data_IF_071449852141
#
_entry.id   IF_071449852141
#
_cell.length_a   1.000
_cell.length_b   1.000
_cell.length_c   1.000
_cell.angle_alpha   90.00
_cell.angle_beta   90.00
_cell.angle_gamma   90.00
#
_symmetry.space_group_name_H-M   'P 1'
#
loop_
_entity.id
_entity.type
_entity.pdbx_description
1 polymer ?
#
# COMPACT_ATOMS: atom_id res chain seq x y z
N UNK A 1 2.64 -2.32 47.27
CA UNK A 1 1.56 -3.23 47.05
C UNK A 1 0.72 -2.59 45.73
N UNK A 2 0.06 -2.01 45.59
CA UNK A 2 -0.56 -1.14 44.57
C UNK A 2 0.06 -0.89 43.15
N UNK A 3 1.45 -0.13 43.57
CA UNK A 3 2.27 0.26 42.55
C UNK A 3 2.60 -0.87 41.27
N UNK A 4 3.23 -2.33 42.38
CA UNK A 4 3.61 -3.28 41.81
C UNK A 4 2.56 -4.44 40.94
N UNK A 5 1.05 -4.03 41.78
CA UNK A 5 0.28 -4.58 40.70
C UNK A 5 0.21 -3.94 39.35
N UNK A 6 0.22 -2.24 39.40
CA UNK A 6 -0.01 -1.62 38.19
C UNK A 6 1.01 -1.68 37.59
N UNK A 7 1.87 -1.71 37.66
CA UNK A 7 3.39 -2.15 36.54
C UNK A 7 3.00 -3.71 36.18
N UNK A 8 2.29 -4.24 37.22
CA UNK A 8 2.08 -5.71 36.09
C UNK A 8 1.12 -5.72 35.30
N UNK A 9 0.22 -4.85 35.70
CA UNK A 9 -0.57 -4.82 34.37
C UNK A 9 -0.51 -3.83 33.25
N UNK A 10 0.47 -3.08 33.82
CA UNK A 10 1.32 -2.33 32.02
C UNK A 10 1.95 -3.33 31.33
N UNK A 11 2.42 -4.14 32.19
CA UNK A 11 3.27 -5.14 31.06
C UNK A 11 2.35 -6.31 30.54
N UNK A 12 0.91 -6.43 31.44
CA UNK A 12 0.43 -7.75 30.54
C UNK A 12 0.11 -7.08 29.34
N UNK A 13 -0.73 -5.57 29.16
CA UNK A 13 -1.23 -5.21 28.50
C UNK A 13 0.10 -4.54 26.79
N UNK A 14 1.14 -4.59 27.29
CA UNK A 14 2.38 -4.41 26.48
C UNK A 14 2.42 -5.88 25.36
N UNK A 15 2.04 -6.45 26.35
CA UNK A 15 2.67 -8.21 25.84
C UNK A 15 1.44 -8.72 24.95
N UNK A 16 0.51 -8.48 25.48
CA UNK A 16 -1.39 -8.68 24.43
C UNK A 16 -0.99 -7.87 23.07
N UNK A 17 -0.58 -6.71 23.26
CA UNK A 17 -0.70 -5.39 22.35
C UNK A 17 0.60 -5.76 21.24
N UNK A 18 2.09 -6.63 22.10
CA UNK A 18 3.00 -6.82 20.50
C UNK A 18 2.69 -8.34 20.41
N UNK A 19 1.80 -9.63 21.01
CA UNK A 19 1.50 -10.39 20.48
C UNK A 19 0.19 -10.05 19.07
N UNK A 20 -0.38 -9.03 19.51
CA UNK A 20 -1.26 -8.81 18.54
C UNK A 20 -0.83 -8.13 16.90
N UNK A 21 0.01 -7.26 17.44
CA UNK A 21 1.03 -6.70 16.36
C UNK A 21 1.86 -7.84 15.19
N UNK A 22 2.40 -8.61 15.87
CA UNK A 22 3.31 -9.88 15.58
C UNK A 22 2.35 -10.77 14.98
N UNK A 23 1.02 -11.16 15.38
CA UNK A 23 0.39 -11.75 15.11
C UNK A 23 -0.45 -11.10 13.44
N UNK A 24 -1.06 -10.29 13.18
CA UNK A 24 -1.23 -9.19 12.37
C UNK A 24 -0.06 -9.46 10.93
N UNK A 25 1.11 -9.26 11.40
CA UNK A 25 2.70 -9.20 10.62
C UNK A 25 2.83 -10.74 10.01
N UNK A 26 2.77 -11.70 10.87
CA UNK A 26 2.73 -13.24 10.73
C UNK A 26 0.92 -13.86 9.46
N UNK A 27 0.06 -13.01 9.92
CA UNK A 27 -0.70 -13.12 9.32
C UNK A 27 -0.79 -12.58 7.30
N UNK A 28 -0.17 -11.00 7.14
CA UNK A 28 0.38 -10.35 6.43
C UNK A 28 0.70 -11.50 5.42
N UNK A 29 2.07 -11.56 6.28
CA UNK A 29 3.29 -12.62 5.34
C UNK A 29 2.15 -13.66 5.12
N UNK A 30 2.03 -15.04 5.83
CA UNK A 30 1.02 -16.11 5.34
C UNK A 30 0.34 -15.87 4.50
N UNK A 31 -0.77 -14.72 4.55
CA UNK A 31 -1.74 -14.74 2.99
C UNK A 31 -0.91 -14.61 2.08
N UNK A 32 0.53 -13.59 1.77
CA UNK A 32 1.21 -13.78 0.99
C UNK A 32 1.96 -14.47 0.09
N UNK A 33 2.60 -15.53 1.25
CA UNK A 33 3.01 -16.93 0.93
C UNK A 33 2.56 -17.75 0.18
N UNK A 34 1.34 -17.98 0.86
CA UNK A 34 0.20 -18.79 0.12
C UNK A 34 -0.68 -18.39 -1.45
N UNK A 35 -0.10 -16.94 -1.44
CA UNK A 35 -0.42 -16.33 -2.65
C UNK A 35 1.13 -16.97 -4.07
N UNK A 36 1.84 -16.80 -3.30
CA UNK A 36 3.22 -16.81 -3.87
C UNK A 36 3.89 -18.17 -4.02
N UNK A 37 3.59 -19.33 -3.66
CA UNK A 37 3.67 -20.33 -3.45
C UNK A 37 2.60 -21.77 -3.39
N UNK A 38 2.83 -22.44 -4.16
CA UNK A 38 2.04 -23.51 -4.38
C UNK A 38 1.62 -24.80 -2.91
N UNK A 39 3.17 -25.06 -2.64
CA UNK A 39 3.19 -25.65 -1.01
C UNK A 39 4.24 -24.37 -0.40
N UNK A 40 4.02 -24.09 0.96
CA UNK A 40 4.73 -23.04 1.53
C UNK A 40 6.29 -23.85 2.02
N UNK A 41 7.16 -23.67 2.03
CA UNK A 41 8.46 -24.17 2.08
C UNK A 41 8.33 -24.11 3.96
N UNK A 42 9.42 -25.51 4.08
CA UNK A 42 9.29 -25.44 5.87
C UNK A 42 10.13 -24.52 6.28
N UNK A 43 11.04 -23.66 5.55
CA UNK A 43 11.78 -22.86 6.01
C UNK A 43 11.27 -21.40 5.76
N UNK A 44 10.16 -20.73 6.53
CA UNK A 44 9.65 -19.76 6.56
C UNK A 44 10.44 -18.34 6.01
N UNK A 45 11.58 -18.27 6.75
CA UNK A 45 12.50 -17.49 6.74
C UNK A 45 13.24 -17.18 5.49
N UNK A 46 13.59 -18.21 4.62
CA UNK A 46 14.12 -18.20 3.13
C UNK A 46 13.29 -17.80 2.52
N UNK A 47 11.55 -18.66 2.44
CA UNK A 47 10.49 -18.29 1.50
C UNK A 47 9.75 -17.15 1.65
N UNK A 48 9.95 -15.78 2.76
CA UNK A 48 9.74 -14.96 2.61
C UNK A 48 10.71 -14.36 2.09
N UNK A 49 12.09 -14.13 2.21
CA UNK A 49 12.96 -13.33 1.52
C UNK A 49 13.42 -14.02 -0.13
N UNK A 50 12.87 -14.90 -0.40
CA UNK A 50 12.70 -14.96 -2.00
C UNK A 50 11.69 -14.75 -2.61
N UNK A 51 10.59 -14.45 -1.87
CA UNK A 51 9.56 -13.38 -2.04
C UNK A 51 9.33 -12.18 -2.22
N UNK A 52 10.23 -11.99 -1.42
CA UNK A 52 10.51 -10.31 -1.14
C UNK A 52 11.75 -10.00 -2.40
N UNK A 53 12.50 -10.99 -2.57
CA UNK A 53 13.51 -10.40 -4.04
C UNK A 53 13.21 -10.54 -4.78
N UNK A 54 11.74 -11.39 -5.30
CA UNK A 54 11.13 -11.79 -6.74
C UNK A 54 10.44 -10.66 -6.99
N UNK A 55 9.81 -9.67 -5.56
CA UNK A 55 8.71 -8.55 -5.86
C UNK A 55 9.48 -7.42 -6.14
N UNK A 56 10.97 -7.15 -5.57
CA UNK A 56 11.79 -6.99 -5.90
C UNK A 56 12.74 -6.55 -7.01
N UNK A 57 12.16 -7.57 -8.26
CA UNK A 57 12.61 -7.57 -9.43
C UNK A 57 14.47 -8.06 -9.20
N UNK A 58 14.41 -9.08 -8.35
CA UNK A 58 15.77 -9.85 -8.30
C UNK A 58 16.91 -8.59 -7.99
N UNK A 59 16.62 -7.67 -7.38
CA UNK A 59 17.83 -6.39 -6.82
C UNK A 59 18.03 -6.68 -5.55
N UNK A 60 19.02 -7.49 -5.69
CA UNK A 60 20.52 -6.90 -4.17
C UNK A 60 20.01 -5.44 -3.72
N UNK A 61 19.49 -5.39 -2.33
CA UNK A 61 19.52 -4.08 -1.50
C UNK A 61 20.81 -3.56 -1.39
N UNK A 62 22.01 -3.28 -2.24
CA UNK A 62 23.04 -2.72 -1.77
C UNK A 62 22.80 -1.58 -1.10
N UNK A 63 21.55 -0.99 -0.94
CA UNK A 63 21.94 0.38 -0.70
C UNK A 63 20.71 0.62 0.67
N UNK A 64 20.50 -1.02 1.72
CA UNK A 64 19.57 -0.78 3.00
C UNK A 64 20.32 0.65 3.96
N UNK A 65 21.51 0.76 3.59
CA UNK A 65 22.39 1.49 4.69
C UNK A 65 21.80 2.89 4.31
N UNK A 66 21.24 3.62 2.88
CA UNK A 66 20.60 4.80 2.51
C UNK A 66 18.93 5.31 2.88
N UNK A 67 18.52 3.56 2.72
CA UNK A 67 17.04 3.97 2.79
C UNK A 67 16.81 3.83 4.40
N UNK A 68 17.38 4.14 5.70
CA UNK A 68 16.90 4.25 7.06
C UNK A 68 16.19 5.78 7.36
N UNK A 69 16.99 6.43 6.47
CA UNK A 69 16.17 7.88 6.20
C UNK A 69 15.18 8.17 5.55
N UNK A 70 14.81 7.19 4.60
CA UNK A 70 13.34 7.51 4.28
C UNK A 70 12.12 7.25 5.37
N UNK A 71 12.49 8.02 6.37
CA UNK A 71 11.41 7.79 7.45
C UNK A 71 9.74 7.88 6.58
N UNK A 72 8.65 7.27 7.27
CA UNK A 72 7.49 7.19 6.46
C UNK A 72 7.11 7.33 5.25
N UNK A 73 7.22 6.48 3.81
CA UNK A 73 7.05 6.42 2.91
C UNK A 73 5.92 7.13 2.49
N UNK A 74 5.39 8.28 2.36
CA UNK A 74 3.96 8.21 1.95
C UNK A 74 3.56 7.47 0.56
N UNK A 75 2.52 6.77 0.47
CA UNK A 75 2.31 5.94 -0.56
C UNK A 75 2.16 6.97 -1.73
N UNK A 76 3.05 6.78 -3.18
CA UNK A 76 2.75 7.67 -3.98
C UNK A 76 2.43 7.22 -4.97
N UNK A 77 1.56 6.06 -5.33
CA UNK A 77 0.22 5.41 -5.96
C UNK A 77 0.03 3.93 -5.26
N UNK A 78 -1.02 3.53 -5.84
CA UNK A 78 -1.76 2.71 -5.22
C UNK A 78 -2.19 2.05 -6.55
N UNK A 79 -1.74 0.03 -7.25
CA UNK A 79 -2.08 -0.32 -7.98
C UNK A 79 -4.05 -0.35 -8.07
N UNK A 80 -4.20 -0.46 -7.31
CA UNK A 80 -6.08 -0.37 -7.13
C UNK A 80 -6.57 1.00 -7.71
N UNK A 81 -6.05 2.07 -6.69
CA UNK A 81 -6.73 3.19 -7.11
C UNK A 81 -6.24 3.95 -8.55
N UNK A 82 -5.32 3.79 -8.98
CA UNK A 82 -4.77 4.05 -10.02
C UNK A 82 -4.77 3.38 -10.87
N UNK A 83 -5.19 2.46 -11.18
CA UNK A 83 -5.24 1.17 -11.87
C UNK A 83 -5.43 1.38 -13.74
N UNK A 84 -6.72 2.44 -13.79
CA UNK A 84 -7.12 3.15 -15.22
C UNK A 84 -6.07 3.92 -15.87
N UNK A 85 -5.23 4.79 -14.65
CA UNK A 85 -4.16 5.48 -15.40
C UNK A 85 -2.91 4.78 -15.89
N UNK A 86 -2.74 3.50 -15.00
CA UNK A 86 -2.04 2.78 -15.31
C UNK A 86 -2.03 1.96 -16.78
N UNK A 87 -2.93 1.46 -16.81
CA UNK A 87 -3.68 0.28 -18.13
C UNK A 87 -3.44 1.88 -19.10
N UNK A 88 -3.76 2.86 -19.25
CA UNK A 88 -4.42 3.57 -19.88
C UNK A 88 -2.78 4.13 -20.34
N UNK A 89 -1.82 4.19 -19.77
CA UNK A 89 -0.67 4.63 -19.59
C UNK A 89 0.46 3.25 -20.50
N UNK A 90 -0.19 1.77 -20.21
CA UNK A 90 0.58 0.90 -20.97
C UNK A 90 0.14 0.56 -22.21
N UNK A 91 -1.41 0.76 -21.83
CA UNK A 91 -2.16 0.63 -23.58
C UNK A 91 -1.32 1.89 -24.67
N UNK A 92 -1.52 3.28 -23.75
CA UNK A 92 -0.66 4.44 -25.25
C UNK A 92 0.78 3.84 -25.41
N UNK A 93 1.59 4.12 -24.59
CA UNK A 93 3.09 3.85 -24.51
C UNK A 93 3.38 2.74 -25.24
N UNK A 94 3.23 1.10 -24.97
CA UNK A 94 3.40 0.10 -25.03
C UNK A 94 2.65 -0.98 -25.93
N UNK A 95 1.23 -0.72 -26.57
CA UNK A 95 0.40 -1.09 -27.04
C UNK A 95 -0.45 -2.51 -26.25
N UNK A 96 0.27 -2.31 -24.54
CA UNK A 96 -0.22 -3.69 -23.75
C UNK A 96 -1.56 -3.35 -23.56
N UNK A 97 -2.20 -4.74 -23.45
CA UNK A 97 -3.38 -4.58 -23.02
C UNK A 97 -3.14 -5.48 -21.64
N UNK A 98 -3.55 -4.39 -20.63
CA UNK A 98 -2.93 -5.44 -18.98
C UNK A 98 -4.21 -6.16 -18.78
N UNK A 99 -5.81 -5.79 -19.53
CA UNK A 99 -6.55 -7.27 -19.23
C UNK A 99 -6.86 -8.43 -19.84
N UNK A 100 -6.44 -8.28 -21.36
CA UNK A 100 -6.13 -9.93 -22.20
C UNK A 100 -4.97 -10.12 -21.68
N UNK A 101 -3.57 -9.73 -21.70
CA UNK A 101 -1.89 -10.19 -21.55
C UNK A 101 -1.23 -10.30 -20.39
N UNK A 102 -1.08 -11.71 -20.05
CA UNK A 102 -0.29 -11.20 -18.80
C UNK A 102 1.12 -11.31 -18.70
N UNK A 103 1.60 -10.83 -17.71
CA UNK A 103 2.53 -9.87 -17.81
C UNK A 103 3.66 -10.31 -17.00
N UNK A 104 4.63 -10.69 -17.08
CA UNK A 104 5.65 -11.23 -15.84
C UNK A 104 5.81 -9.99 -15.25
N UNK A 105 5.50 -9.92 -13.68
CA UNK A 105 5.91 -9.01 -13.21
C UNK A 105 7.38 -8.07 -13.02
N UNK A 106 8.65 -8.96 -13.31
CA UNK A 106 9.34 -8.00 -13.48
C UNK A 106 9.33 -7.30 -14.30
N UNK A 107 8.95 -7.57 -15.87
CA UNK A 107 8.60 -6.79 -17.01
C UNK A 107 7.33 -5.83 -16.60
N UNK A 108 6.36 -5.71 -16.13
CA UNK A 108 5.67 -4.98 -15.63
C UNK A 108 6.33 -3.74 -15.10
N UNK A 109 6.95 -4.44 -13.83
CA UNK A 109 7.98 -2.94 -12.85
C UNK A 109 8.75 -2.76 -14.31
N UNK A 110 9.70 -3.25 -14.77
CA UNK A 110 10.69 -1.93 -15.76
C UNK A 110 9.90 -1.31 -16.48
N UNK A 111 8.51 -2.10 -17.53
CA UNK A 111 7.98 -1.39 -18.35
C UNK A 111 7.09 0.31 -17.18
N UNK A 112 6.63 -0.12 -16.19
CA UNK A 112 5.79 1.33 -15.08
C UNK A 112 6.84 2.06 -14.78
N UNK A 113 8.54 1.84 -14.71
CA UNK A 113 9.48 2.54 -14.23
C UNK A 113 9.88 3.09 -15.67
N UNK A 114 9.62 2.65 -16.60
CA UNK A 114 10.13 3.39 -18.14
C UNK A 114 8.96 4.80 -18.31
N UNK A 115 8.12 4.34 -18.16
CA UNK A 115 6.64 5.29 -18.49
C UNK A 115 7.03 7.01 -18.94
N UNK A 116 6.60 7.43 -20.06
CA UNK A 116 6.77 8.78 -20.48
C UNK A 116 6.29 9.60 -18.98
N UNK A 117 7.19 11.12 -18.34
CA UNK A 117 6.77 12.05 -17.55
C UNK A 117 5.47 12.49 -18.24
N UNK A 118 5.13 12.40 -20.00
CA UNK A 118 4.03 13.14 -19.96
C UNK A 118 2.77 12.36 -19.81
N UNK A 119 2.64 10.93 -19.65
CA UNK A 119 1.49 10.35 -19.29
C UNK A 119 0.76 10.74 -17.83
N UNK A 120 -0.55 10.48 -17.95
CA UNK A 120 -1.29 10.86 -16.66
C UNK A 120 -1.37 9.95 -15.36
N UNK A 121 -0.39 8.77 -15.23
CA UNK A 121 0.05 8.20 -14.19
C UNK A 121 1.20 9.14 -13.47
N UNK A 122 2.14 9.37 -14.65
CA UNK A 122 3.52 9.99 -14.21
C UNK A 122 3.45 11.39 -13.64
N UNK A 123 2.29 12.22 -14.60
CA UNK A 123 1.42 13.82 -13.83
C UNK A 123 0.97 13.64 -12.42
N UNK A 124 0.19 12.57 -12.14
CA UNK A 124 -0.46 12.22 -10.82
C UNK A 124 0.61 12.13 -10.06
N UNK A 125 1.88 10.83 -10.21
CA UNK A 125 2.76 11.10 -9.14
C UNK A 125 3.05 12.51 -8.83
N UNK A 126 3.44 13.04 -10.10
CA UNK A 126 4.48 14.09 -9.66
C UNK A 126 3.47 15.24 -8.75
N UNK A 127 2.35 15.23 -9.19
CA UNK A 127 1.58 16.26 -8.14
C UNK A 127 1.52 16.00 -6.75
N UNK A 128 1.45 14.65 -6.36
CA UNK A 128 1.99 13.49 -4.92
C UNK A 128 2.79 13.87 -4.51
N UNK A 129 3.86 14.30 -4.93
CA UNK A 129 5.20 14.10 -4.46
C UNK A 129 5.94 15.69 -4.27
N UNK A 130 5.12 16.92 -5.14
CA UNK A 130 5.82 17.58 -5.57
C UNK A 130 6.35 18.85 -4.22
N UNK A 131 7.18 19.13 -4.07
CA UNK A 131 7.12 20.55 -3.10
C UNK A 131 6.99 22.01 -3.53
N UNK A 132 5.61 22.15 -2.73
CA UNK A 132 4.75 23.66 -3.30
C UNK A 132 5.80 24.58 -2.11
N UNK A 133 6.96 24.28 -1.63
CA UNK A 133 7.97 25.89 -0.79
C UNK A 133 8.04 26.87 -2.17
N UNK A 134 8.18 27.48 -1.62
CA UNK A 134 8.56 28.58 -2.71
C UNK A 134 8.53 28.80 -3.79
N UNK A 135 7.03 28.23 -4.13
CA UNK A 135 6.22 28.65 -5.47
C UNK A 135 5.70 29.66 -5.37
N UNK A 136 5.24 30.27 -6.66
CA UNK A 136 4.50 31.94 -6.52
C UNK A 136 3.02 31.07 -6.39
N UNK A 137 2.41 32.18 -5.84
CA UNK A 137 0.63 31.99 -5.22
C UNK A 137 0.20 31.08 -6.15
N UNK A 138 -0.13 31.35 -7.35
CA UNK A 138 -1.09 31.01 -8.74
C UNK A 138 -0.41 29.22 -8.91
N UNK A 139 0.76 28.93 -9.12
CA UNK A 139 1.31 27.76 -9.39
C UNK A 139 1.11 26.84 -7.61
N UNK A 140 1.57 27.43 -6.91
CA UNK A 140 1.17 26.27 -5.57
C UNK A 140 -0.50 25.88 -5.49
N UNK A 141 -1.17 27.72 -5.81
CA UNK A 141 -2.29 27.18 -5.90
C UNK A 141 -2.90 25.92 -7.10
N UNK A 142 -2.68 25.78 -7.82
CA UNK A 142 -3.01 25.16 -8.93
C UNK A 142 -1.96 23.55 -8.63
N UNK A 143 -0.94 23.18 -7.67
CA UNK A 143 -0.41 21.97 -7.26
C UNK A 143 -1.25 21.45 -6.18
N UNK A 144 -1.47 22.59 -5.17
CA UNK A 144 -2.81 21.90 -3.78
C UNK A 144 -4.07 21.82 -4.02
N UNK A 145 -4.66 22.25 -5.41
CA UNK A 145 -5.63 21.52 -6.14
C UNK A 145 -5.39 20.07 -6.55
N UNK A 146 -4.13 20.31 -7.40
CA UNK A 146 -3.97 19.13 -8.20
C UNK A 146 -3.68 17.99 -6.65
N UNK A 147 -2.79 18.16 -6.53
CA UNK A 147 -3.01 17.46 -5.00
C UNK A 147 -3.97 16.85 -4.20
N UNK A 148 -4.69 17.47 -4.15
CA UNK A 148 -6.18 16.79 -3.71
C UNK A 148 -6.77 16.43 -4.00
N UNK A 149 -7.28 16.34 -5.54
CA UNK A 149 -7.80 16.05 -6.83
C UNK A 149 -7.40 14.83 -6.63
N UNK A 150 -5.71 14.27 -6.73
CA UNK A 150 -5.37 12.82 -6.73
C UNK A 150 -5.10 12.27 -5.53
N UNK A 151 -5.52 12.34 -4.81
CA UNK A 151 -4.87 12.10 -3.33
C UNK A 151 -5.57 10.45 -2.92
N UNK A 152 -4.66 9.61 -2.54
CA UNK A 152 -4.85 8.31 -2.39
C UNK A 152 -5.76 8.37 -1.07
N UNK A 153 -7.16 7.30 -1.05
CA UNK A 153 -7.73 7.05 0.03
C UNK A 153 -6.62 7.42 1.18
N UNK A 154 -6.95 7.43 2.43
CA UNK A 154 -6.66 6.97 3.65
C UNK A 154 -6.41 5.55 4.09
N UNK A 155 -5.62 5.07 4.51
CA UNK A 155 -5.39 3.34 4.46
C UNK A 155 -6.15 3.62 5.81
N UNK A 156 -7.61 2.70 5.68
CA UNK A 156 -9.01 2.94 6.78
C UNK A 156 -8.28 1.46 7.54
N UNK A 157 -8.33 1.88 8.39
CA UNK A 157 -8.06 0.28 9.56
C UNK A 157 -8.64 -0.51 8.88
N UNK A 158 -8.62 -2.25 9.51
CA UNK A 158 -9.62 -3.25 9.59
C UNK A 158 -10.91 -2.79 10.14
N UNK A 159 -10.88 -2.59 10.94
CA UNK A 159 -11.98 -2.15 11.95
C UNK A 159 -13.16 -1.26 11.00
N UNK A 160 -12.21 -0.28 10.46
CA UNK A 160 -12.94 0.88 10.17
C UNK A 160 -13.48 0.17 8.27
N UNK A 161 -12.71 -0.35 7.74
CA UNK A 161 -13.34 -1.35 6.69
C UNK A 161 -14.65 -2.02 7.07
N UNK A 162 -14.21 -2.91 7.97
CA UNK A 162 -15.15 -4.20 8.34
C UNK A 162 -16.80 -3.20 8.12
N UNK A 163 -16.36 -1.90 9.22
CA UNK A 163 -17.82 -0.91 9.58
C UNK A 163 -18.61 -0.99 8.69
N UNK A 164 -17.56 0.13 7.04
CA UNK A 164 -17.74 0.60 6.17
C UNK A 164 -18.65 -0.59 5.10
N UNK A 165 -17.82 -1.84 5.14
CA UNK A 165 -18.45 -3.21 4.36
C UNK A 165 -19.87 -3.62 5.22
N UNK A 166 -20.20 -3.22 6.43
CA UNK A 166 -21.51 -3.51 7.51
C UNK A 166 -22.52 -2.68 6.81
N UNK A 167 -22.04 -1.14 7.31
CA UNK A 167 -22.96 -0.16 6.39
C UNK A 167 -23.74 -0.41 4.96
N UNK A 168 -22.78 -1.01 4.32
CA UNK A 168 -22.97 -0.92 2.86
C UNK A 168 -23.46 -1.82 2.60
N UNK A 169 -23.91 -2.99 3.12
CA UNK A 169 -24.09 -4.07 3.29
C UNK A 169 -25.87 -3.55 3.31
N UNK A 170 -25.95 -3.20 4.99
CA UNK A 170 -27.31 -2.84 5.42
C UNK A 170 -28.01 -1.60 4.03
N UNK A 171 -27.15 -0.59 4.04
CA UNK A 171 -27.62 -0.20 2.71
C UNK A 171 -27.94 -0.99 1.19
N UNK A 172 -27.85 -1.66 1.15
CA UNK A 172 -28.34 -2.23 -0.11
C UNK A 172 -29.24 -3.71 0.43
N UNK A 173 -29.42 -3.99 1.93
CA UNK A 173 -30.59 -4.86 1.71
C UNK A 173 -31.64 -4.28 2.20
N UNK A 174 -31.72 -4.45 3.88
CA UNK A 174 -33.17 -3.26 3.79
C UNK A 174 -32.78 -2.26 4.42
N UNK A 175 -32.09 -1.54 4.30
CA UNK A 175 -31.76 -0.04 4.95
C UNK A 175 -31.55 -0.01 6.57
N UNK A 176 -31.78 -1.17 7.38
CA UNK A 176 -31.41 -1.04 8.99
C UNK A 176 -30.03 -0.55 9.42
N UNK A 177 -29.95 0.04 9.80
CA UNK A 177 -28.79 0.43 10.38
C UNK A 177 -28.20 0.38 11.89
N UNK A 178 -29.66 0.18 12.71
CA UNK A 178 -29.83 -0.25 14.10
C UNK A 178 -27.94 -0.73 14.31
N UNK A 179 -27.83 0.04 15.36
CA UNK A 179 -26.10 -0.68 16.44
C UNK A 179 -24.98 -0.38 15.28
N UNK A 180 -25.14 0.46 14.22
CA UNK A 180 -23.80 0.48 13.07
C UNK A 180 -23.48 1.78 13.02
N UNK A 181 -23.95 2.55 13.92
CA UNK A 181 -23.55 3.96 13.40
C UNK A 181 -23.08 4.34 15.00
#
# INVERSE_FOLDING_TARGET
MQEQQSFANELCELDEEMDKEIAELLAKYKTGLELYYKEIPEDINEAINKMLWFYECGKENIDKKKSKKSGSGKKIYDYNHDADYIYAAFFEQYGIDLAEQELHWWKFSALFSALSDDCMISKIITYRVIDTKGMEKEQKAFYNRMKRLYELPKDISEEEQERQDKITQALLGDGDLTGLL
#
